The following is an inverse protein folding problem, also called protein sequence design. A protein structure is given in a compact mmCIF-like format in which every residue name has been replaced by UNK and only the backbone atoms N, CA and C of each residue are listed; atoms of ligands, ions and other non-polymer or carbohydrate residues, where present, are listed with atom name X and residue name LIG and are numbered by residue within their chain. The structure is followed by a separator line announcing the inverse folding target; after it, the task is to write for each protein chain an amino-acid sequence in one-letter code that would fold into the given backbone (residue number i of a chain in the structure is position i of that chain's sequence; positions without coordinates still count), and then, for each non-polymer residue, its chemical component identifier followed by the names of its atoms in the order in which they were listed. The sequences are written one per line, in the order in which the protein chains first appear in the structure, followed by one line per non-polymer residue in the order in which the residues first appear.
data_IF_253736246818
#
_entry.id   IF_253736246818
#
_cell.length_a   1.000
_cell.length_b   1.000
_cell.length_c   1.000
_cell.angle_alpha   90.00
_cell.angle_beta   90.00
_cell.angle_gamma   90.00
#
_symmetry.space_group_name_H-M   'P 1'
#
loop_
_entity.id
_entity.type
_entity.pdbx_description
1 polymer ?
#
# COMPACT_ATOMS: atom_id res chain seq x y z
N UNK A 1 27.96 -21.94 8.60
CA UNK A 1 28.47 -20.69 8.43
C UNK A 1 27.51 -20.39 6.54
N UNK A 2 27.28 -21.34 6.00
CA UNK A 2 26.89 -21.21 4.52
C UNK A 2 25.49 -20.49 4.90
N UNK A 3 24.68 -21.21 5.69
CA UNK A 3 23.11 -21.11 6.25
C UNK A 3 22.65 -19.16 6.87
N UNK A 4 23.64 -18.74 7.39
CA UNK A 4 24.19 -17.43 8.25
C UNK A 4 24.39 -16.04 6.73
N UNK A 5 25.22 -16.61 5.90
CA UNK A 5 25.34 -15.74 4.35
C UNK A 5 24.63 -15.92 3.20
N UNK A 6 23.54 -16.97 3.36
CA UNK A 6 22.39 -16.58 2.78
C UNK A 6 20.97 -16.21 3.28
N UNK A 7 20.92 -16.52 4.64
CA UNK A 7 19.99 -15.21 5.48
C UNK A 7 20.70 -13.93 5.18
N UNK A 8 22.15 -13.14 5.13
CA UNK A 8 22.20 -12.42 5.44
C UNK A 8 22.12 -11.46 3.84
N UNK A 9 22.14 -12.98 2.60
CA UNK A 9 21.91 -11.86 1.49
C UNK A 9 20.30 -11.95 1.11
N UNK A 10 19.63 -12.88 1.64
CA UNK A 10 17.98 -12.35 1.17
C UNK A 10 17.87 -10.76 2.04
N UNK A 11 18.37 -11.19 3.25
CA UNK A 11 17.90 -9.40 4.10
C UNK A 11 18.87 -8.58 3.25
N UNK A 12 19.55 -8.60 2.74
CA UNK A 12 20.56 -7.53 1.91
C UNK A 12 19.34 -7.47 0.14
N UNK A 13 19.32 -8.81 0.04
CA UNK A 13 18.56 -8.60 -1.27
C UNK A 13 16.82 -7.32 -0.97
N UNK A 14 16.51 -8.02 -0.04
CA UNK A 14 15.39 -7.84 0.59
C UNK A 14 15.19 -5.54 0.65
N UNK A 15 16.26 -5.59 1.57
CA UNK A 15 16.44 -4.24 1.86
C UNK A 15 16.86 -3.49 0.57
N UNK A 16 17.87 -4.04 -0.63
CA UNK A 16 18.11 -3.40 -2.07
C UNK A 16 16.27 -3.36 -2.72
N UNK A 17 15.45 -4.18 -2.33
CA UNK A 17 14.24 -4.34 -3.76
C UNK A 17 13.86 -2.90 -2.96
N UNK A 18 13.96 -3.13 -1.94
CA UNK A 18 12.93 -1.57 -0.95
C UNK A 18 13.85 -0.13 -1.63
N UNK A 19 15.19 0.12 -1.25
CA UNK A 19 15.77 0.86 -2.15
C UNK A 19 15.64 1.95 -3.17
N UNK A 20 15.54 -0.03 -4.09
CA UNK A 20 15.36 0.57 -5.81
C UNK A 20 13.89 0.86 -6.02
N UNK A 21 13.01 0.43 -5.17
CA UNK A 21 11.46 1.17 -5.20
C UNK A 21 11.61 2.21 -4.89
N UNK A 22 12.17 2.71 -3.95
CA UNK A 22 12.15 4.10 -3.62
C UNK A 22 12.86 5.12 -4.50
N UNK A 23 14.00 4.65 -4.92
CA UNK A 23 14.34 5.42 -6.06
C UNK A 23 14.02 5.14 -7.60
N UNK A 24 13.01 4.43 -7.91
CA UNK A 24 11.86 4.19 -9.07
C UNK A 24 11.03 4.80 -8.75
N UNK A 25 10.36 5.33 -7.57
CA UNK A 25 9.65 6.18 -7.35
C UNK A 25 9.88 7.31 -7.46
N UNK A 26 11.51 8.24 -6.50
CA UNK A 26 11.68 9.18 -6.60
C UNK A 26 12.26 9.62 -8.19
N UNK A 27 12.86 8.92 -9.27
CA UNK A 27 13.20 9.19 -10.26
C UNK A 27 11.65 9.42 -11.11
N UNK A 28 10.13 9.07 -10.73
CA UNK A 28 9.34 9.80 -11.65
C UNK A 28 9.12 8.53 -12.57
N UNK A 29 9.49 7.61 -12.92
CA UNK A 29 9.96 6.41 -13.59
C UNK A 29 8.54 5.44 -14.00
N UNK A 30 8.01 5.48 -12.52
CA UNK A 30 7.00 4.85 -12.37
C UNK A 30 5.41 5.16 -12.45
N UNK A 31 4.41 4.86 -13.28
CA UNK A 31 3.33 5.51 -13.64
C UNK A 31 2.36 4.76 -13.14
N UNK A 32 2.59 3.24 -12.76
CA UNK A 32 1.28 2.51 -12.12
C UNK A 32 2.18 1.65 -11.06
N UNK A 33 1.33 1.92 -9.87
CA UNK A 33 1.70 1.06 -8.89
C UNK A 33 0.36 -0.12 -8.91
N UNK A 34 0.88 -1.27 -8.60
CA UNK A 34 -0.25 -2.35 -8.15
C UNK A 34 -0.15 -2.75 -7.06
N UNK A 35 -1.59 -3.18 -6.14
CA UNK A 35 -1.82 -3.29 -5.36
C UNK A 35 -2.03 -4.60 -5.19
N UNK A 36 -1.65 -5.24 -4.14
CA UNK A 36 -2.59 -6.62 -4.05
C UNK A 36 -3.38 -6.85 -2.72
N UNK A 37 -3.75 -5.70 -2.37
CA UNK A 37 -4.57 -5.57 -1.20
C UNK A 37 -4.97 -4.21 -0.39
N UNK A 38 -5.77 -3.76 0.62
CA UNK A 38 -6.08 -2.47 0.48
C UNK A 38 -5.52 -1.90 1.37
N UNK A 39 -4.70 -3.29 2.48
CA UNK A 39 -3.68 -2.20 3.52
C UNK A 39 -2.36 -1.72 2.70
N UNK A 40 -1.74 -2.05 1.74
CA UNK A 40 -1.09 -1.27 0.39
C UNK A 40 -1.22 -0.04 0.26
N UNK A 41 -2.33 0.51 0.40
CA UNK A 41 -2.77 1.90 -0.34
C UNK A 41 -1.98 2.74 0.38
N UNK A 42 -1.80 2.70 1.96
CA UNK A 42 -1.53 3.83 2.62
C UNK A 42 0.20 4.01 2.33
N UNK A 43 1.03 3.13 1.93
CA UNK A 43 2.10 3.03 0.72
C UNK A 43 2.39 3.96 0.10
N UNK A 44 1.47 3.20 -0.77
CA UNK A 44 1.65 4.15 -2.47
C UNK A 44 0.80 5.54 -2.23
N UNK A 45 0.32 5.87 -1.29
CA UNK A 45 0.31 7.43 -0.98
C UNK A 45 1.25 7.95 -0.67
N UNK A 46 2.16 7.44 0.36
CA UNK A 46 3.66 8.01 0.47
C UNK A 46 4.39 8.35 -0.43
N UNK A 47 4.27 6.76 -1.18
CA UNK A 47 5.73 6.53 -2.29
C UNK A 47 4.97 7.78 -3.06
N UNK A 48 3.79 8.18 -3.79
CA UNK A 48 3.50 8.74 -4.75
C UNK A 48 3.94 10.73 -4.09
N UNK A 49 3.85 10.88 -2.84
CA UNK A 49 4.19 11.93 -2.34
C UNK A 49 5.53 12.36 -2.95
N UNK A 50 6.25 11.04 -2.01
CA UNK A 50 7.77 11.01 -2.30
C UNK A 50 8.47 11.40 -3.90
N UNK A 51 7.63 10.65 -4.92
CA UNK A 51 7.87 10.96 -6.00
C UNK A 51 7.39 11.70 -6.96
N UNK A 52 6.45 12.87 -6.61
CA UNK A 52 6.05 14.16 -7.10
C UNK A 52 7.23 15.39 -6.34
N UNK A 53 8.09 14.68 -5.58
CA UNK A 53 9.17 15.33 -4.95
C UNK A 53 9.03 16.30 -3.79
N UNK A 54 7.25 15.97 -3.49
CA UNK A 54 6.81 17.09 -2.42
C UNK A 54 7.35 16.62 -0.75
N UNK A 55 7.22 17.58 -0.31
CA UNK A 55 7.71 17.40 1.38
C UNK A 55 6.53 17.08 2.02
N UNK A 56 6.13 16.81 3.46
CA UNK A 56 5.14 16.74 3.94
C UNK A 56 4.35 18.33 4.54
N UNK A 57 5.34 18.90 4.04
CA UNK A 57 4.84 20.46 4.18
C UNK A 57 4.25 21.07 2.63
N UNK A 58 4.53 20.57 1.83
CA UNK A 58 4.19 20.40 0.67
C UNK A 58 2.77 20.18 0.43
N UNK A 59 2.74 19.04 0.75
CA UNK A 59 1.39 18.55 1.00
C UNK A 59 0.47 18.79 1.96
N UNK A 60 0.77 19.38 3.07
CA UNK A 60 -0.41 19.85 3.99
C UNK A 60 -0.86 21.01 3.49
N UNK A 61 0.10 21.89 2.67
CA UNK A 61 -0.01 23.31 1.80
C UNK A 61 -1.64 23.10 1.24
N UNK A 62 -1.44 21.84 0.23
CA UNK A 62 -2.21 21.33 -0.39
C UNK A 62 -3.65 21.56 -0.19
N UNK A 63 -3.40 20.42 0.80
CA UNK A 63 -4.30 19.94 1.98
C UNK A 63 -5.48 20.95 2.82
N UNK A 64 -4.50 22.21 2.99
CA UNK A 64 -5.34 23.18 3.46
C UNK A 64 -5.31 22.71 5.03
N UNK A 65 -4.05 21.84 5.24
CA UNK A 65 -4.16 21.21 6.74
C UNK A 65 -2.63 21.45 6.91
N UNK A 66 -2.34 21.32 8.54
CA UNK A 66 -0.94 21.52 9.40
C UNK A 66 -0.02 20.36 8.90
N UNK A 67 1.30 20.85 8.82
CA UNK A 67 2.60 19.81 8.40
C UNK A 67 2.39 18.77 9.05
N UNK A 68 2.07 18.66 10.91
CA UNK A 68 2.20 18.06 11.86
C UNK A 68 1.12 16.95 11.45
N UNK A 69 -0.03 17.18 11.14
CA UNK A 69 -1.41 16.05 10.90
C UNK A 69 -0.43 15.07 9.82
N UNK A 70 0.00 16.05 8.44
CA UNK A 70 0.23 14.91 7.32
C UNK A 70 1.41 14.35 8.16
N UNK A 71 2.30 14.63 8.77
CA UNK A 71 3.29 13.81 9.33
C UNK A 71 2.53 12.45 10.41
N UNK A 72 1.59 12.50 11.03
CA UNK A 72 1.05 12.12 11.85
C UNK A 72 0.64 10.81 10.85
N UNK A 73 -0.69 11.77 9.91
CA UNK A 73 -1.11 10.28 8.86
C UNK A 73 -0.18 9.50 8.12
N UNK A 74 1.08 9.83 7.82
CA UNK A 74 2.24 8.75 7.35
C UNK A 74 2.86 8.09 7.90
N UNK A 75 3.03 8.41 9.74
CA UNK A 75 3.57 7.71 10.68
C UNK A 75 2.62 6.84 11.19
N UNK A 76 1.21 6.78 11.08
CA UNK A 76 -0.01 6.05 11.79
C UNK A 76 -0.32 4.68 10.13
N UNK A 77 0.68 5.50 8.90
CA UNK A 77 -0.02 4.86 7.82
C UNK A 77 -1.31 5.01 7.62
N UNK A 78 -1.78 6.37 7.48
CA UNK A 78 -2.98 6.96 7.63
C UNK A 78 -4.50 6.20 8.50
N UNK A 79 -3.87 5.29 9.70
CA UNK A 79 -4.96 4.78 10.15
C UNK A 79 -5.98 5.26 10.90
N UNK A 80 -5.29 6.84 11.66
CA UNK A 80 -6.98 7.99 11.50
C UNK A 80 -7.05 8.82 10.92
N UNK A 81 -7.11 8.32 9.70
CA UNK A 81 -7.52 9.56 8.58
C UNK A 81 -8.73 9.07 8.20
N UNK A 82 -9.79 9.87 8.17
CA UNK A 82 -11.34 9.41 7.58
C UNK A 82 -10.84 9.08 6.21
N UNK A 83 -11.83 8.43 5.72
CA UNK A 83 -11.97 7.71 3.49
C UNK A 83 -11.69 9.01 3.01
N UNK A 84 -13.06 9.99 3.54
CA UNK A 84 -12.80 11.33 2.40
C UNK A 84 -11.24 11.84 2.63
N UNK A 85 -10.65 12.22 4.05
CA UNK A 85 -9.03 12.41 3.98
C UNK A 85 -8.11 12.02 3.34
N UNK A 86 -8.30 10.59 2.88
CA UNK A 86 -7.44 9.51 2.03
C UNK A 86 -8.25 10.17 0.71
N UNK A 87 -9.01 10.17 0.09
CA UNK A 87 -9.49 11.05 -1.31
C UNK A 87 -8.98 11.87 -1.16
N UNK A 88 -9.35 13.24 -0.34
CA UNK A 88 -8.59 14.13 -0.85
C UNK A 88 -6.74 14.41 -0.61
N UNK A 89 -6.60 13.12 0.12
CA UNK A 89 -4.96 12.75 -0.11
C UNK A 89 -4.54 12.73 -1.91
N UNK A 90 -5.40 11.66 -1.96
CA UNK A 90 -4.93 10.65 -3.77
C UNK A 90 -5.08 12.42 -5.04
N UNK A 91 -5.96 12.80 -4.28
CA UNK A 91 -6.63 13.87 -5.35
C UNK A 91 -5.40 14.81 -5.36
N UNK A 92 -5.24 15.13 -4.30
CA UNK A 92 -3.91 16.35 -4.01
C UNK A 92 -2.59 16.04 -4.19
N UNK A 93 -2.46 14.72 -4.28
CA UNK A 93 -1.23 13.97 -4.98
C UNK A 93 -1.36 13.73 -6.64
N UNK A 94 -2.44 13.91 -7.37
CA UNK A 94 -3.22 13.77 -8.98
C UNK A 94 -2.88 12.49 -9.06
N UNK A 95 -3.19 11.32 -7.76
CA UNK A 95 -3.37 9.81 -7.95
C UNK A 95 -4.68 9.34 -8.90
N UNK A 96 -4.82 8.35 -9.76
CA UNK A 96 -5.90 8.07 -10.46
C UNK A 96 -5.80 6.51 -9.97
N UNK A 97 -6.61 6.18 -9.16
CA UNK A 97 -7.07 4.60 -8.42
C UNK A 97 -7.94 3.96 -8.70
N UNK A 98 -7.80 3.09 -9.93
CA UNK A 98 -8.69 1.74 -10.69
C UNK A 98 -8.80 0.96 -9.77
N UNK A 99 -9.92 0.32 -9.15
CA UNK A 99 -10.23 -1.07 -8.61
C UNK A 99 -10.94 -1.78 -9.21
N UNK A 100 -10.23 -2.93 -8.98
CA UNK A 100 -11.16 -4.22 -9.57
C UNK A 100 -11.61 -5.11 -8.08
N UNK A 101 -13.20 -4.90 -8.07
CA UNK A 101 -13.81 -5.03 -6.27
C UNK A 101 -13.58 -6.59 -6.73
N UNK A 102 -13.51 -7.39 -6.03
CA UNK A 102 -13.86 -9.23 -6.12
C UNK A 102 -14.63 -9.50 -5.16
N UNK A 103 -15.86 -9.67 -5.38
CA UNK A 103 -17.35 -10.17 -4.52
C UNK A 103 -17.05 -11.56 -4.11
N UNK A 104 -17.31 -12.02 -3.40
CA UNK A 104 -17.24 -13.66 -2.92
C UNK A 104 -17.88 -14.05 -3.73
N UNK A 105 -17.78 -15.20 -4.37
CA UNK A 105 -18.60 -15.75 -5.32
C UNK A 105 -19.94 -17.07 -4.30
N UNK A 106 -21.18 -17.24 -4.02
CA UNK A 106 -21.82 -18.06 -3.26
C UNK A 106 -21.43 -19.38 -3.50
N UNK A 107 -20.68 -19.97 -4.38
CA UNK A 107 -20.32 -21.01 -4.81
C UNK A 107 -19.04 -21.72 -3.97
N UNK A 108 -18.36 -20.76 -3.14
CA UNK A 108 -17.74 -21.37 -2.09
C UNK A 108 -18.35 -22.07 -0.43
N UNK A 109 -19.12 -21.47 -0.64
CA UNK A 109 -20.29 -21.99 0.93
C UNK A 109 -20.43 -23.22 0.26
N UNK A 110 -21.09 -23.45 -1.21
CA UNK A 110 -21.79 -25.01 -0.85
C UNK A 110 -20.94 -26.16 -1.11
N UNK A 111 -19.66 -25.77 -1.22
CA UNK A 111 -18.57 -26.69 -1.47
C UNK A 111 -18.32 -28.01 -0.46
N UNK A 112 -18.34 -26.54 1.08
CA UNK A 112 -18.09 -27.20 2.06
C UNK A 112 -18.69 -27.84 3.51
N UNK A 113 -19.88 -27.93 2.27
CA UNK A 113 -21.43 -28.84 3.60
C UNK A 113 -21.46 -30.10 2.80
N UNK A 114 -21.10 -30.12 1.11
CA UNK A 114 -21.43 -31.80 0.93
C UNK A 114 -20.26 -32.54 1.13
N UNK A 115 -19.27 -31.82 1.71
CA UNK A 115 -17.92 -33.42 2.50
C UNK A 115 -18.62 -33.66 3.74
N UNK A 116 -19.53 -33.17 4.55
CA UNK A 116 -19.85 -33.43 6.23
C UNK A 116 -20.87 -34.61 5.75
N UNK A 117 -21.75 -35.13 5.16
CA UNK A 117 -22.63 -35.88 4.93
C UNK A 117 -22.50 -37.37 4.46
N UNK A 118 -20.97 -37.08 4.01
CA UNK A 118 -20.54 -38.81 3.27
C UNK A 118 -19.97 -39.60 4.09
N UNK A 119 -19.17 -39.02 5.53
CA UNK A 119 -18.72 -39.70 6.40
C UNK A 119 -19.37 -40.58 7.63
N UNK A 120 -20.69 -40.67 7.11
CA UNK A 120 -21.96 -41.32 8.46
C UNK A 120 -22.56 -42.64 7.35
N UNK A 121 -21.69 -43.53 7.02
CA UNK A 121 -22.20 -44.80 6.65
C UNK A 121 -21.71 -45.91 7.04
#
# INVERSE_FOLDING_TARGET
REIQLDAMRSQLADLRAETTEYDDLRSGRTRLVKIESFDQLPRAIIAARIAAGLTQADLAERLGAHEQQVQRYEATNYASASMRRVSEVIEALGMTVREEILLPGRDDAASASLSRDQDSA
#
